data_IF_366408169490
#
_entry.id   IF_366408169490
#
_cell.length_a   1.000
_cell.length_b   1.000
_cell.length_c   1.000
_cell.angle_alpha   90.00
_cell.angle_beta   90.00
_cell.angle_gamma   90.00
#
_symmetry.space_group_name_H-M   'P 1'
#
loop_
_entity.id
_entity.type
_entity.pdbx_description
1 polymer ?
#
# COMPACT_ATOMS: atom_id res chain seq x y z
N UNK A 1 7.46 12.72 13.29
CA UNK A 1 7.58 14.30 13.38
C UNK A 1 9.13 14.73 14.03
N UNK A 2 9.04 14.06 14.78
CA UNK A 2 10.51 14.40 15.85
C UNK A 2 11.49 14.99 14.75
N UNK A 3 11.91 13.98 14.07
CA UNK A 3 13.00 15.14 12.95
C UNK A 3 12.59 16.08 12.27
N UNK A 4 11.10 16.42 12.31
CA UNK A 4 11.23 17.99 11.70
C UNK A 4 11.63 19.06 12.83
N UNK A 5 10.90 18.79 13.74
CA UNK A 5 11.16 19.53 15.40
C UNK A 5 13.41 19.93 15.37
N UNK A 6 13.75 18.71 15.72
CA UNK A 6 15.18 18.97 15.45
C UNK A 6 15.86 19.51 14.38
N UNK A 7 15.40 19.75 13.15
CA UNK A 7 15.85 20.18 12.05
C UNK A 7 15.33 21.58 12.33
N UNK A 8 14.16 22.17 12.85
CA UNK A 8 13.53 23.46 12.97
C UNK A 8 14.63 24.27 13.49
N UNK A 9 15.33 23.24 15.02
CA UNK A 9 16.16 24.16 16.36
C UNK A 9 16.91 24.47 15.08
N UNK A 10 17.69 23.13 14.73
CA UNK A 10 18.76 23.86 13.86
C UNK A 10 18.86 24.86 13.02
N UNK A 11 17.92 24.87 12.43
CA UNK A 11 17.93 26.11 10.91
C UNK A 11 17.61 27.59 11.75
N UNK A 12 16.53 27.97 12.93
CA UNK A 12 16.96 28.56 14.17
C UNK A 12 17.60 29.52 14.37
N UNK A 13 19.13 28.57 14.41
CA UNK A 13 20.26 28.67 15.39
C UNK A 13 21.49 29.35 14.45
N UNK A 14 21.02 29.25 13.15
CA UNK A 14 22.74 29.15 12.12
C UNK A 14 22.05 31.04 12.41
N UNK A 15 23.43 31.69 12.48
CA UNK A 15 23.57 32.73 12.65
C UNK A 15 23.77 33.78 11.29
N UNK A 16 24.20 32.76 10.33
CA UNK A 16 24.53 33.49 8.93
C UNK A 16 23.00 33.86 8.09
N UNK A 17 21.58 32.92 8.73
CA UNK A 17 20.71 33.47 7.56
C UNK A 17 19.54 34.83 8.50
N UNK A 18 19.15 35.67 7.38
CA UNK A 18 18.24 36.54 7.69
C UNK A 18 16.88 36.10 8.14
N UNK A 19 16.30 36.89 9.15
CA UNK A 19 14.91 35.93 9.98
C UNK A 19 14.22 35.60 9.10
N UNK A 20 13.56 36.31 7.68
CA UNK A 20 12.88 35.94 6.74
C UNK A 20 13.18 35.08 6.11
N UNK A 21 14.45 34.22 5.72
CA UNK A 21 15.22 32.88 5.56
C UNK A 21 14.77 32.12 6.61
N UNK A 22 15.24 32.07 8.04
CA UNK A 22 15.12 31.42 8.90
C UNK A 22 13.55 31.02 8.78
N UNK A 23 12.58 31.95 8.86
CA UNK A 23 11.13 31.36 8.76
C UNK A 23 10.24 30.85 7.54
N UNK A 24 10.98 31.12 6.15
CA UNK A 24 10.59 30.09 4.82
C UNK A 24 11.23 29.38 4.91
N UNK A 25 12.52 29.18 5.72
CA UNK A 25 13.12 27.60 5.43
C UNK A 25 12.08 26.49 6.55
N UNK A 26 12.25 27.22 8.26
CA UNK A 26 11.07 26.20 8.74
C UNK A 26 9.72 25.79 8.05
N UNK A 27 9.08 27.17 7.35
CA UNK A 27 7.76 26.87 6.82
C UNK A 27 8.36 25.94 6.05
N UNK A 28 8.99 25.75 4.52
CA UNK A 28 9.04 24.40 3.81
C UNK A 28 9.63 23.08 4.55
N UNK A 29 10.35 23.27 5.26
CA UNK A 29 10.18 21.91 6.14
C UNK A 29 9.11 20.75 6.84
N UNK A 30 8.49 22.02 7.52
CA UNK A 30 6.89 21.41 8.12
C UNK A 30 6.02 21.14 6.78
N UNK A 31 6.38 21.56 5.93
CA UNK A 31 5.32 21.39 4.63
C UNK A 31 5.79 20.16 3.79
N UNK A 32 7.43 19.93 4.26
CA UNK A 32 7.87 18.44 3.89
C UNK A 32 7.18 17.40 4.31
N UNK A 33 7.52 18.04 5.80
CA UNK A 33 7.23 16.17 6.94
C UNK A 33 5.25 16.52 7.32
N UNK A 34 4.77 17.25 6.20
CA UNK A 34 2.87 16.79 6.57
C UNK A 34 2.64 16.07 5.01
N UNK A 35 3.96 16.32 3.89
CA UNK A 35 3.39 15.90 2.24
C UNK A 35 2.97 14.39 2.67
N UNK A 36 4.24 13.89 3.45
CA UNK A 36 3.79 12.10 3.20
C UNK A 36 2.56 11.62 4.04
N UNK A 37 2.38 12.32 4.94
CA UNK A 37 1.21 12.03 5.69
C UNK A 37 -0.28 12.38 4.83
N UNK A 38 -0.34 12.89 3.52
CA UNK A 38 -1.18 13.34 2.69
C UNK A 38 -1.06 12.00 2.47
N UNK A 39 -2.14 10.68 2.43
CA UNK A 39 -2.57 9.42 2.13
C UNK A 39 -2.48 10.08 0.13
N UNK A 40 -1.46 9.66 -0.52
CA UNK A 40 -1.94 9.66 -2.09
C UNK A 40 -2.89 9.10 -2.26
N UNK A 41 -4.25 9.64 -3.25
CA UNK A 41 -5.06 9.47 -3.49
C UNK A 41 -4.66 7.88 -4.69
N UNK A 42 -5.37 6.35 -4.59
CA UNK A 42 -4.92 5.85 -5.30
C UNK A 42 -6.09 5.36 -5.99
N UNK A 43 -5.99 5.94 -7.55
CA UNK A 43 -7.39 5.02 -8.10
C UNK A 43 -7.15 3.70 -8.57
N UNK A 44 -8.19 2.80 -8.48
CA UNK A 44 -8.29 1.73 -8.71
C UNK A 44 -8.90 1.42 -10.36
N UNK A 45 -7.66 0.87 -10.82
CA UNK A 45 -8.01 0.34 -12.14
C UNK A 45 -8.73 -0.62 -12.71
N UNK A 46 -9.39 -1.16 -13.11
CA UNK A 46 -9.76 -2.55 -13.78
C UNK A 46 -9.59 -3.00 -15.15
N UNK A 47 -8.15 -4.35 -14.79
CA UNK A 47 -8.12 -4.81 -16.31
C UNK A 47 -8.86 -5.28 -17.02
N UNK A 48 -9.22 -4.61 -17.78
CA UNK A 48 -10.28 -5.33 -19.36
C UNK A 48 -8.99 -5.66 -20.16
N UNK A 49 -9.39 -6.79 -20.96
CA UNK A 49 -8.18 -7.73 -22.12
C UNK A 49 -7.48 -6.20 -23.26
N UNK A 50 -8.87 -5.80 -23.46
CA UNK A 50 -8.68 -4.61 -24.71
C UNK A 50 -7.41 -3.08 -24.41
N UNK A 51 -7.06 -3.66 -22.84
CA UNK A 51 -6.00 -2.48 -22.68
C UNK A 51 -4.93 -3.34 -21.81
N UNK A 52 -4.58 -4.59 -22.68
CA UNK A 52 -3.17 -5.62 -22.56
C UNK A 52 -2.19 -5.39 -21.46
N UNK A 53 -3.01 -5.97 -20.36
CA UNK A 53 -2.20 -5.14 -18.90
C UNK A 53 -1.46 -3.69 -18.87
N UNK A 54 -1.49 -2.46 -19.59
CA UNK A 54 -1.43 -1.38 -19.59
C UNK A 54 -2.76 -0.68 -18.69
N UNK A 55 -2.49 1.00 -18.38
CA UNK A 55 -3.82 1.17 -18.09
C UNK A 55 -4.56 2.09 -19.20
N UNK A 56 -6.10 2.96 -18.74
CA UNK A 56 -6.49 3.49 -19.50
C UNK A 56 -5.99 4.50 -19.83
N UNK A 57 -5.11 5.10 -21.22
CA UNK A 57 -4.86 6.37 -21.21
C UNK A 57 -5.69 7.98 -20.62
N UNK A 58 -6.86 7.52 -19.64
CA UNK A 58 -7.23 8.48 -19.01
C UNK A 58 -6.66 8.24 -16.97
N UNK A 59 -5.91 8.33 -16.59
CA UNK A 59 -5.64 7.78 -15.34
C UNK A 59 -4.20 8.23 -14.92
N UNK A 60 -4.56 9.08 -14.84
CA UNK A 60 -3.42 10.30 -13.75
C UNK A 60 -3.12 9.82 -12.79
N UNK A 61 -1.76 9.53 -12.41
CA UNK A 61 -0.81 9.48 -11.04
C UNK A 61 -0.89 8.64 -10.77
N UNK A 62 -0.81 7.76 -9.28
CA UNK A 62 -0.83 6.22 -9.07
C UNK A 62 -1.85 5.80 -8.88
N UNK A 63 -1.76 4.36 -9.30
CA UNK A 63 -2.72 3.62 -9.61
C UNK A 63 -2.83 2.08 -9.03
N UNK A 64 -3.57 1.41 -8.76
CA UNK A 64 -3.90 -0.17 -8.24
C UNK A 64 -4.41 -0.65 -9.94
N UNK A 65 -3.94 -1.73 -10.50
CA UNK A 65 -4.71 -2.60 -11.12
C UNK A 65 -5.37 -3.78 -10.46
N UNK A 66 -6.19 -3.82 -10.42
CA UNK A 66 -7.17 -4.64 -9.93
C UNK A 66 -7.90 -5.76 -11.01
N UNK A 67 -7.54 -6.84 -11.51
CA UNK A 67 -8.84 -7.92 -12.13
C UNK A 67 -9.97 -8.58 -10.57
N UNK A 68 -10.88 -8.78 -11.77
CA UNK A 68 -11.78 -9.78 -11.63
C UNK A 68 -11.55 -10.71 -10.23
N UNK A 69 -10.82 -11.69 -10.39
CA UNK A 69 -9.94 -12.54 -10.03
C UNK A 69 -9.41 -12.10 -8.31
N UNK A 70 -8.75 -11.27 -8.65
CA UNK A 70 -7.97 -10.16 -7.50
C UNK A 70 -8.92 -9.91 -6.50
N UNK A 71 -10.24 -9.05 -7.29
CA UNK A 71 -11.05 -8.52 -6.13
C UNK A 71 -11.84 -9.89 -5.65
N UNK A 72 -11.81 -11.12 -6.38
CA UNK A 72 -12.97 -12.12 -5.17
C UNK A 72 -11.50 -12.71 -4.08
N UNK A 73 -10.34 -13.14 -4.47
CA UNK A 73 -9.43 -13.09 -3.77
C UNK A 73 -9.51 -12.36 -2.26
N UNK A 74 -9.46 -11.29 -2.63
CA UNK A 74 -9.06 -9.91 -1.85
C UNK A 74 -10.83 -10.49 -0.87
N UNK A 75 -11.85 -10.29 -1.09
CA UNK A 75 -12.89 -11.25 -0.64
C UNK A 75 -12.76 -11.97 0.46
N UNK A 76 -12.69 -12.88 -0.06
CA UNK A 76 -12.42 -14.33 0.81
C UNK A 76 -11.49 -14.15 1.45
N UNK A 77 -10.46 -13.71 1.54
CA UNK A 77 -9.35 -13.22 2.47
C UNK A 77 -9.63 -12.37 3.63
N UNK A 78 -10.91 -11.20 3.26
CA UNK A 78 -11.38 -10.36 4.18
C UNK A 78 -12.69 -11.28 5.03
N UNK A 79 -13.14 -11.87 4.85
CA UNK A 79 -14.45 -13.33 4.76
C UNK A 79 -13.60 -13.85 5.60
N UNK A 80 -12.31 -14.79 5.39
CA UNK A 80 -11.43 -15.71 5.64
C UNK A 80 -10.79 -14.74 7.86
N UNK A 81 -10.40 -13.62 7.20
CA UNK A 81 -9.74 -12.87 8.62
C UNK A 81 -10.88 -12.36 9.32
N UNK A 82 -12.12 -12.06 8.80
CA UNK A 82 -13.18 -12.04 9.81
C UNK A 82 -13.57 -12.81 10.76
N UNK A 83 -13.75 -14.22 9.69
CA UNK A 83 -14.53 -15.53 10.53
C UNK A 83 -13.03 -15.78 11.76
N UNK A 84 -12.06 -15.72 11.23
CA UNK A 84 -10.88 -15.93 12.46
C UNK A 84 -11.06 -14.90 13.29
N UNK A 85 -10.99 -13.36 13.08
CA UNK A 85 -11.49 -12.84 14.48
C UNK A 85 -12.39 -13.01 15.16
N UNK A 86 -13.56 -13.70 14.66
CA UNK A 86 -15.40 -14.06 15.57
C UNK A 86 -14.61 -14.93 16.01
N UNK A 87 -14.15 -16.10 16.06
CA UNK A 87 -13.78 -17.21 16.29
C UNK A 87 -12.80 -17.24 17.48
N UNK A 88 -12.59 -16.22 17.60
CA UNK A 88 -11.35 -16.08 18.69
C UNK A 88 -10.22 -16.66 18.47
N UNK A 89 -9.29 -15.94 19.20
CA UNK A 89 -7.87 -16.96 19.01
C UNK A 89 -7.31 -18.44 19.56
N UNK A 90 -8.29 -19.09 19.01
CA UNK A 90 -8.29 -20.79 20.02
C UNK A 90 -8.07 -21.29 18.15
N UNK A 91 -7.43 -20.93 17.41
CA UNK A 91 -7.16 -22.18 16.13
C UNK A 91 -6.15 -21.48 15.53
N UNK A 92 -4.86 -21.64 16.28
CA UNK A 92 -3.67 -21.91 16.11
C UNK A 92 -3.46 -22.93 15.09
N UNK A 93 -2.63 -23.33 13.86
CA UNK A 93 -1.89 -24.91 13.48
C UNK A 93 -2.50 -25.66 13.07
N UNK A 94 -3.09 -25.82 11.70
CA UNK A 94 -2.65 -27.14 10.39
C UNK A 94 -2.10 -27.08 9.53
N UNK A 95 -0.82 -26.70 9.72
CA UNK A 95 0.40 -27.59 8.66
C UNK A 95 -0.27 -27.41 7.37
N UNK A 96 0.54 -26.60 6.53
CA UNK A 96 1.52 -26.48 5.23
C UNK A 96 1.89 -28.12 5.26
N UNK A 97 0.95 -28.72 4.24
CA UNK A 97 1.45 -29.64 3.54
C UNK A 97 0.30 -30.41 2.30
N UNK A 98 0.36 -29.68 1.23
CA UNK A 98 -0.92 -30.00 0.26
C UNK A 98 0.37 -29.89 -1.35
N UNK A 99 1.56 -30.33 -0.90
CA UNK A 99 2.06 -30.78 -2.24
C UNK A 99 0.81 -31.75 -3.33
N UNK A 100 0.82 -31.27 -4.29
CA UNK A 100 -0.46 -32.16 -5.04
C UNK A 100 0.03 -33.35 -5.82
N UNK A 101 -0.04 -34.47 -5.42
CA UNK A 101 0.63 -35.55 -6.40
C UNK A 101 -0.48 -35.51 -7.47
N UNK A 102 0.58 -35.19 -8.97
CA UNK A 102 -0.74 -35.71 -9.97
C UNK A 102 -1.19 -37.19 -9.54
N UNK A 103 -2.41 -37.25 -10.07
CA UNK A 103 -3.31 -37.98 -10.62
C UNK A 103 -2.90 -38.53 -11.88
N UNK A 104 -2.09 -40.16 -12.33
CA UNK A 104 -1.76 -40.73 -13.02
C UNK A 104 -2.52 -41.25 -13.90
N UNK A 105 -3.49 -41.05 -14.85
CA UNK A 105 -4.60 -41.50 -16.04
C UNK A 105 -4.51 -43.00 -16.21
N UNK A 106 -5.13 -43.77 -15.35
CA UNK A 106 -5.67 -45.03 -15.89
C UNK A 106 -7.21 -45.09 -16.69
N UNK A 107 -6.77 -44.94 -18.14
CA UNK A 107 -7.87 -45.37 -18.99
C UNK A 107 -7.38 -45.78 -19.83
N UNK A 108 -8.08 -47.31 -19.86
CA UNK A 108 -7.02 -47.86 -21.09
C UNK A 108 -8.04 -48.21 -22.13
N UNK A 109 -8.12 -48.42 -23.44
CA UNK A 109 -8.40 -48.96 -24.61
C UNK A 109 -6.93 -49.90 -25.17
#
# INVERSE_FOLDING_TARGET
>A
MERARKTAENVTNNADMSEREKAQEVKKLYKKALTPLKKKETTYVVMKKRHGGKKPKGTKGPYKLVDKRMKKDARAMKKSDARKKKMGKGRSNSNNKGKGKPRTNRRGK
#
